data_IF_279536549031
#
_entry.id   IF_279536549031
#
_cell.length_a   1.000
_cell.length_b   1.000
_cell.length_c   1.000
_cell.angle_alpha   90.00
_cell.angle_beta   90.00
_cell.angle_gamma   90.00
#
_symmetry.space_group_name_H-M   'P 1'
#
loop_
_entity.id
_entity.type
_entity.pdbx_description
1 polymer ?
#
# COMPACT_ATOMS: atom_id res chain seq x y z
N UNK A 1 -9.27 27.16 24.59
CA UNK A 1 -7.79 26.23 23.12
C UNK A 1 -6.58 26.14 24.32
N UNK A 2 -6.72 25.33 25.47
CA UNK A 2 -5.84 24.93 26.23
C UNK A 2 -5.42 23.45 26.74
N UNK A 3 -6.26 22.25 25.58
CA UNK A 3 -6.57 20.86 26.79
C UNK A 3 -5.51 19.97 25.30
N UNK A 4 -5.01 20.36 24.18
CA UNK A 4 -4.31 19.58 23.19
C UNK A 4 -2.81 19.58 23.84
N UNK A 5 -2.25 20.14 24.49
CA UNK A 5 -0.83 20.02 24.70
C UNK A 5 -0.75 18.88 25.43
N UNK A 6 -1.20 17.95 26.38
CA UNK A 6 -0.65 16.60 26.93
C UNK A 6 -0.53 15.65 26.24
N UNK A 7 -0.91 15.59 24.88
CA UNK A 7 -1.29 14.10 24.15
C UNK A 7 -0.10 13.68 23.42
N UNK A 8 0.90 14.11 23.17
CA UNK A 8 1.92 14.05 22.43
C UNK A 8 3.31 13.96 23.36
N UNK A 9 3.24 12.37 24.05
CA UNK A 9 4.74 11.95 24.50
C UNK A 9 5.63 11.20 23.41
N UNK A 10 5.86 12.38 21.89
CA UNK A 10 6.79 11.72 21.07
C UNK A 10 7.63 10.83 22.15
N UNK A 11 8.02 10.04 21.72
CA UNK A 11 8.88 9.08 22.05
C UNK A 11 10.82 9.66 22.07
N UNK A 12 11.45 9.53 22.81
CA UNK A 12 13.04 10.10 22.89
C UNK A 12 13.12 9.71 21.16
N UNK A 13 13.93 11.09 20.68
CA UNK A 13 14.23 10.86 19.45
C UNK A 13 15.78 9.84 19.32
N UNK A 14 15.70 9.29 18.70
CA UNK A 14 16.66 8.00 18.56
C UNK A 14 17.75 8.82 17.90
N UNK A 15 19.13 8.62 18.65
CA UNK A 15 20.29 8.99 18.09
C UNK A 15 20.98 8.78 16.93
N UNK A 16 20.33 7.79 15.95
CA UNK A 16 20.70 7.58 14.39
C UNK A 16 19.53 8.24 13.46
N UNK A 17 19.96 7.74 11.99
CA UNK A 17 19.16 8.72 10.94
C UNK A 17 19.46 9.61 10.91
N UNK A 18 19.09 10.16 9.58
CA UNK A 18 18.86 11.68 9.38
C UNK A 18 18.09 12.41 9.37
N UNK A 19 17.83 13.69 8.88
CA UNK A 19 16.73 14.74 8.74
C UNK A 19 16.79 15.56 6.99
N UNK A 20 16.47 14.54 5.80
CA UNK A 20 16.38 15.37 5.02
C UNK A 20 15.26 16.02 4.84
N UNK A 21 15.21 17.14 4.32
CA UNK A 21 14.46 18.82 4.09
C UNK A 21 12.82 17.22 3.02
N UNK A 22 11.99 17.15 3.40
CA UNK A 22 10.91 16.44 3.37
C UNK A 22 10.08 16.40 1.82
N UNK A 23 10.15 18.17 1.46
CA UNK A 23 9.72 18.48 0.02
C UNK A 23 8.53 17.82 -0.12
N UNK A 24 7.56 17.80 0.83
CA UNK A 24 6.15 16.91 0.78
C UNK A 24 5.37 18.13 0.55
N UNK A 25 5.57 19.01 0.68
CA UNK A 25 4.32 20.13 0.37
C UNK A 25 4.72 20.71 -1.09
N UNK A 26 4.26 21.38 -2.17
CA UNK A 26 2.61 21.38 -2.14
C UNK A 26 1.69 19.78 -1.89
N UNK A 27 2.68 19.10 -2.67
CA UNK A 27 1.82 17.50 -3.20
C UNK A 27 0.63 17.33 -1.56
N UNK A 28 1.33 16.65 -0.33
CA UNK A 28 0.66 16.70 0.77
C UNK A 28 -0.92 17.59 1.14
N UNK A 29 -0.67 19.08 0.51
CA UNK A 29 -1.85 19.83 1.08
C UNK A 29 -2.67 19.40 -0.25
N UNK A 30 -2.71 19.15 -1.58
CA UNK A 30 -3.70 18.84 -2.27
C UNK A 30 -4.61 17.67 -1.73
N UNK A 31 -5.59 17.68 -2.44
CA UNK A 31 -6.77 16.32 -2.35
C UNK A 31 -6.58 15.54 -3.45
N UNK A 32 -7.06 14.10 -2.68
CA UNK A 32 -6.76 13.49 -3.58
C UNK A 32 -7.92 13.39 -5.08
N UNK A 33 -6.89 13.27 -6.00
CA UNK A 33 -7.59 13.57 -7.71
C UNK A 33 -7.40 12.06 -8.08
N UNK A 34 -8.57 11.58 -8.84
CA UNK A 34 -8.90 10.88 -9.69
C UNK A 34 -8.00 10.64 -11.03
N UNK A 35 -7.17 9.86 -11.24
CA UNK A 35 -6.45 9.76 -12.36
C UNK A 35 -7.87 9.32 -13.49
N UNK A 36 -8.13 10.50 -15.02
CA UNK A 36 -9.06 9.62 -16.22
C UNK A 36 -8.25 8.63 -16.39
N UNK A 37 -9.30 7.63 -16.91
CA UNK A 37 -9.03 6.15 -17.37
C UNK A 37 -7.89 6.57 -18.34
N UNK A 38 -6.57 5.88 -18.92
CA UNK A 38 -5.90 5.98 -20.15
C UNK A 38 -6.54 4.85 -21.13
N UNK A 39 -5.99 5.43 -22.52
CA UNK A 39 -6.29 4.72 -23.65
C UNK A 39 -5.82 3.26 -23.16
N UNK A 40 -4.46 2.95 -23.05
CA UNK A 40 -3.89 1.53 -22.81
C UNK A 40 -3.55 1.25 -21.12
N UNK A 41 -3.70 0.20 -20.41
CA UNK A 41 -2.61 0.11 -19.28
C UNK A 41 -1.96 -1.65 -19.74
N UNK A 42 -0.91 -1.02 -19.15
CA UNK A 42 0.30 -1.84 -19.20
C UNK A 42 0.61 -2.95 -18.17
N UNK A 43 -0.60 -4.24 -17.51
CA UNK A 43 -0.11 -4.58 -16.66
C UNK A 43 1.20 -5.52 -16.05
N UNK A 44 1.67 -5.46 -15.27
CA UNK A 44 3.08 -6.24 -15.15
C UNK A 44 2.21 -7.45 -14.30
N UNK A 45 2.67 -9.01 -15.16
CA UNK A 45 2.94 -9.87 -14.10
C UNK A 45 3.99 -10.45 -12.82
N UNK A 46 4.93 -9.09 -12.84
CA UNK A 46 5.18 -9.40 -11.45
C UNK A 46 5.35 -7.90 -10.94
N UNK A 47 4.06 -7.93 -10.20
CA UNK A 47 4.14 -6.66 -9.17
C UNK A 47 4.00 -7.06 -7.73
N UNK A 48 5.20 -7.69 -7.56
CA UNK A 48 5.59 -8.53 -5.94
C UNK A 48 7.11 -9.35 -5.81
N UNK A 49 7.49 -9.48 -5.14
CA UNK A 49 8.68 -10.43 -4.59
C UNK A 49 8.34 -11.91 -5.01
N UNK A 50 8.82 -12.88 -5.44
CA UNK A 50 8.74 -13.93 -5.69
C UNK A 50 8.92 -14.27 -7.56
N UNK A 51 7.74 -15.52 -7.86
CA UNK A 51 7.55 -15.32 -9.37
C UNK A 51 6.42 -14.51 -9.99
N UNK A 52 6.85 -14.51 -10.94
CA UNK A 52 6.16 -13.97 -12.14
C UNK A 52 4.34 -14.52 -12.24
N UNK A 53 3.09 -13.53 -11.74
CA UNK A 53 2.17 -14.42 -12.59
C UNK A 53 1.89 -15.10 -13.53
N UNK A 54 1.42 -16.13 -13.80
CA UNK A 54 0.83 -16.32 -15.41
C UNK A 54 -0.25 -16.29 -16.19
N UNK A 55 -0.37 -15.55 -17.24
CA UNK A 55 -1.57 -15.02 -17.60
C UNK A 55 -2.74 -16.16 -17.73
N UNK A 56 -3.82 -15.87 -18.18
CA UNK A 56 -4.87 -17.30 -17.98
C UNK A 56 -5.55 -16.79 -19.15
N UNK A 57 -5.32 -15.46 -19.83
CA UNK A 57 -6.23 -14.54 -20.94
C UNK A 57 -5.66 -15.03 -21.92
N UNK A 58 -6.27 -14.72 -22.72
CA UNK A 58 -5.77 -14.91 -24.66
C UNK A 58 -6.56 -13.53 -24.84
N UNK A 59 -5.21 -12.73 -25.95
CA UNK A 59 -5.56 -11.48 -26.82
C UNK A 59 -6.87 -11.62 -27.51
N UNK A 60 -7.31 -10.52 -27.61
CA UNK A 60 -8.97 -10.17 -28.28
C UNK A 60 -10.24 -10.81 -27.04
N UNK A 61 -9.64 -11.30 -25.93
CA UNK A 61 -10.68 -11.54 -24.91
C UNK A 61 -10.90 -10.30 -24.13
N UNK A 62 -12.14 -10.08 -24.45
CA UNK A 62 -12.91 -9.36 -23.08
C UNK A 62 -13.21 -9.75 -21.29
N UNK A 63 -12.61 -8.91 -20.64
CA UNK A 63 -12.64 -8.85 -19.25
C UNK A 63 -13.41 -7.76 -18.75
N UNK A 64 -13.63 -7.99 -17.56
CA UNK A 64 -14.47 -7.02 -16.26
C UNK A 64 -13.23 -6.78 -15.69
N UNK A 65 -13.63 -5.51 -14.99
CA UNK A 65 -12.89 -5.01 -13.73
C UNK A 65 -13.06 -5.56 -12.65
N UNK A 66 -11.62 -6.16 -11.73
CA UNK A 66 -11.30 -6.89 -10.97
C UNK A 66 -11.19 -8.52 -11.33
N UNK A 67 -11.51 -8.78 -12.50
CA UNK A 67 -11.52 -9.72 -13.01
C UNK A 67 -10.20 -10.69 -12.99
N UNK A 68 -9.70 -11.79 -12.42
CA UNK A 68 -8.47 -12.26 -12.57
C UNK A 68 -8.10 -12.92 -14.11
N UNK A 69 -6.75 -12.32 -13.94
CA UNK A 69 -6.34 -12.39 -15.33
C UNK A 69 -5.07 -13.08 -15.99
N UNK A 70 -4.26 -13.39 -14.39
CA UNK A 70 -2.99 -14.31 -14.20
C UNK A 70 -2.82 -14.77 -12.97
N UNK A 71 -3.01 -15.88 -12.90
CA UNK A 71 -2.67 -16.93 -11.62
C UNK A 71 -1.53 -16.88 -10.98
N UNK A 72 -1.08 -16.88 -9.62
CA UNK A 72 0.19 -17.31 -8.68
C UNK A 72 0.60 -18.65 -9.16
N UNK A 73 2.30 -17.85 -9.34
CA UNK A 73 3.04 -19.39 -9.53
C UNK A 73 4.19 -19.90 -8.13
N UNK A 74 4.19 -20.97 -8.15
CA UNK A 74 5.27 -21.31 -7.08
C UNK A 74 4.88 -21.05 -6.04
N UNK A 75 5.46 -20.73 -4.90
CA UNK A 75 5.79 -20.43 -3.51
C UNK A 75 5.25 -19.21 -2.93
N UNK A 76 5.74 -18.41 -3.45
CA UNK A 76 6.22 -16.48 -2.99
C UNK A 76 5.41 -15.92 -4.97
N UNK A 77 3.77 -16.03 -5.05
CA UNK A 77 3.44 -15.03 -5.93
C UNK A 77 2.31 -14.12 -5.39
N UNK A 78 1.50 -13.56 -6.21
CA UNK A 78 0.29 -13.07 -6.38
C UNK A 78 -0.46 -12.75 -7.64
N UNK A 79 -2.12 -13.47 -7.37
CA UNK A 79 -2.70 -12.97 -8.63
C UNK A 79 -2.72 -11.45 -8.96
N UNK A 80 -2.84 -11.52 -10.56
CA UNK A 80 -2.84 -10.30 -10.83
C UNK A 80 -4.58 -9.60 -11.97
N UNK A 81 -4.85 -8.97 -11.67
CA UNK A 81 -6.53 -8.61 -11.61
C UNK A 81 -6.54 -7.43 -13.38
N UNK A 82 -7.59 -7.38 -13.52
CA UNK A 82 -7.67 -6.38 -14.71
C UNK A 82 -8.38 -5.53 -14.02
N UNK A 83 -7.69 -4.47 -14.20
CA UNK A 83 -7.88 -2.50 -13.63
C UNK A 83 -8.98 -2.13 -13.72
N UNK A 84 -9.59 -2.32 -15.15
CA UNK A 84 -10.98 -1.71 -15.34
C UNK A 84 -11.63 -3.07 -16.57
N UNK A 85 -12.75 -2.73 -16.59
CA UNK A 85 -13.34 -3.78 -18.15
C UNK A 85 -12.48 -3.26 -19.47
N UNK A 86 -12.58 -4.11 -20.36
CA UNK A 86 -11.94 -3.78 -21.80
C UNK A 86 -11.51 -4.66 -22.81
N UNK A 87 -10.70 -4.82 -23.58
CA UNK A 87 -10.26 -5.95 -24.16
C UNK A 87 -8.44 -6.07 -24.33
N UNK A 88 -7.97 -7.79 -23.67
CA UNK A 88 -6.78 -8.05 -23.59
C UNK A 88 -6.14 -7.44 -25.24
N UNK A 89 -5.10 -6.47 -25.11
CA UNK A 89 -4.68 -6.34 -26.81
C UNK A 89 -3.31 -6.92 -26.73
N UNK A 90 -2.53 -7.24 -26.25
CA UNK A 90 -1.44 -7.70 -25.90
C UNK A 90 -0.58 -8.97 -24.92
N UNK A 91 -0.36 -9.81 -25.19
CA UNK A 91 0.66 -10.02 -23.90
C UNK A 91 2.21 -10.32 -24.61
N UNK A 92 3.05 -9.35 -23.37
CA UNK A 92 4.12 -9.50 -24.20
C UNK A 92 5.28 -8.63 -23.35
N UNK A 93 6.46 -8.54 -23.62
CA UNK A 93 7.26 -7.64 -22.65
C UNK A 93 7.32 -6.18 -23.54
N UNK A 94 7.10 -5.62 -21.98
CA UNK A 94 7.23 -3.86 -22.01
C UNK A 94 8.89 -3.59 -20.93
N UNK A 95 9.16 -2.35 -21.39
CA UNK A 95 10.23 -2.16 -20.29
C UNK A 95 9.82 -1.97 -19.08
N UNK A 96 10.75 -2.19 -17.81
CA UNK A 96 10.23 -1.99 -16.92
C UNK A 96 10.68 -1.08 -16.32
N UNK A 97 9.84 -0.43 -15.30
CA UNK A 97 9.77 0.80 -14.46
C UNK A 97 11.42 0.31 -13.84
N UNK A 98 12.39 0.42 -14.14
CA UNK A 98 13.41 -0.82 -12.90
C UNK A 98 14.47 0.16 -13.64
N UNK A 99 16.13 0.47 -13.27
CA UNK A 99 16.96 0.89 -13.28
C UNK A 99 18.04 0.20 -14.33
N UNK A 100 17.58 -1.13 -14.20
CA UNK A 100 18.42 -1.79 -15.48
C UNK A 100 17.93 -2.04 -16.59
N UNK A 101 16.36 -0.98 -17.16
CA UNK A 101 15.89 -0.79 -18.30
C UNK A 101 15.65 -2.37 -18.89
N UNK A 102 15.76 -3.74 -18.17
CA UNK A 102 15.17 -4.92 -18.53
C UNK A 102 14.29 -5.20 -18.80
N UNK A 103 13.68 -5.62 -20.04
CA UNK A 103 12.14 -5.78 -20.26
C UNK A 103 10.99 -6.71 -19.52
N UNK A 104 10.31 -6.91 -18.76
CA UNK A 104 9.23 -7.51 -18.16
C UNK A 104 7.93 -7.70 -18.88
N UNK A 105 7.42 -8.93 -18.95
CA UNK A 105 6.31 -9.59 -18.76
C UNK A 105 5.00 -8.70 -18.85
N UNK A 106 3.73 -8.26 -19.47
CA UNK A 106 2.91 -7.44 -19.36
C UNK A 106 1.63 -8.09 -19.55
N UNK A 107 0.11 -7.44 -19.10
CA UNK A 107 -0.93 -7.91 -20.09
C UNK A 107 -0.91 -6.09 -20.39
N UNK A 108 -1.53 -5.72 -21.99
CA UNK A 108 -1.73 -4.90 -22.81
C UNK A 108 -3.14 -4.51 -22.56
N UNK A 109 -4.12 -4.14 -21.68
CA UNK A 109 -6.02 -4.28 -21.64
C UNK A 109 -5.78 -2.53 -22.58
N UNK A 110 -7.04 -2.68 -23.67
CA UNK A 110 -7.47 -1.35 -23.66
C UNK A 110 -9.26 -1.19 -23.02
N UNK A 111 -9.31 0.06 -22.17
CA UNK A 111 -10.47 0.14 -21.77
C UNK A 111 -11.58 0.41 -22.28
N UNK A 112 -12.99 -0.08 -22.15
CA UNK A 112 -14.11 0.25 -22.89
C UNK A 112 -14.77 0.94 -22.06
N UNK A 113 -14.37 1.67 -21.45
CA UNK A 113 -14.82 3.25 -20.81
C UNK A 113 -16.50 2.95 -19.61
N UNK A 114 -16.19 1.52 -19.98
CA UNK A 114 -17.79 1.13 -19.09
C UNK A 114 -17.23 0.72 -17.14
N UNK A 115 -16.26 0.59 -16.77
CA UNK A 115 -15.98 0.24 -15.94
C UNK A 115 -16.86 -0.75 -14.87
N UNK A 116 -17.46 -2.38 -15.91
CA UNK A 116 -17.75 -3.32 -15.14
C UNK A 116 -17.23 -3.95 -14.45
N UNK A 117 -17.46 -4.24 -12.87
CA UNK A 117 -17.31 -5.20 -12.53
C UNK A 117 -17.45 -6.35 -12.28
N UNK A 118 -16.55 -7.43 -12.47
CA UNK A 118 -16.84 -8.45 -11.39
C UNK A 118 -18.13 -8.67 -10.54
N UNK A 119 -18.82 -9.56 -10.37
CA UNK A 119 -19.65 -9.48 -9.03
C UNK A 119 -19.06 -10.48 -7.88
N UNK A 120 -18.37 -9.65 -6.64
CA UNK A 120 -18.02 -10.34 -5.76
C UNK A 120 -18.82 -10.88 -4.50
N UNK A 121 -18.79 -12.10 -3.78
CA UNK A 121 -18.87 -12.19 -2.58
C UNK A 121 -18.57 -12.00 -1.55
N UNK A 122 -19.08 -10.88 -1.14
CA UNK A 122 -19.07 -9.83 0.45
C UNK A 122 -19.39 -10.62 1.22
N UNK A 123 -18.84 -10.84 2.31
CA UNK A 123 -19.74 -11.42 3.73
C UNK A 123 -19.88 -10.31 4.45
N UNK A 124 -21.62 -10.55 4.86
CA UNK A 124 -22.01 -9.63 5.72
C UNK A 124 -21.12 -9.14 7.18
N UNK A 125 -20.65 -10.11 7.79
CA UNK A 125 -19.45 -9.99 8.65
C UNK A 125 -18.81 -10.58 8.67
N UNK A 126 -17.50 -10.18 8.26
CA UNK A 126 -16.06 -10.72 7.71
C UNK A 126 -15.30 -11.42 9.45
N UNK A 127 -16.03 -10.69 10.33
CA UNK A 127 -15.22 -11.51 11.46
C UNK A 127 -16.02 -12.68 12.01
N UNK A 128 -16.98 -12.71 11.19
CA UNK A 128 -18.04 -14.27 11.17
C UNK A 128 -16.89 -16.13 10.92
N UNK A 129 -15.75 -15.04 9.48
CA UNK A 129 -15.27 -15.55 9.28
C UNK A 129 -13.99 -16.08 9.93
N UNK A 130 -13.41 -17.32 9.43
CA UNK A 130 -11.93 -18.19 10.25
C UNK A 130 -10.56 -17.03 9.58
N UNK A 131 -9.61 -17.03 10.48
CA UNK A 131 -8.41 -16.07 10.26
C UNK A 131 -8.02 -16.90 8.58
N UNK A 132 -8.30 -17.91 8.20
CA UNK A 132 -7.83 -18.79 7.23
C UNK A 132 -8.59 -17.91 6.05
N UNK A 133 -9.96 -18.52 5.95
CA UNK A 133 -10.79 -17.65 4.92
C UNK A 133 -10.48 -16.11 4.40
N UNK A 134 -10.38 -15.51 5.65
CA UNK A 134 -10.33 -14.19 5.34
C UNK A 134 -8.88 -14.02 4.67
N UNK A 135 -7.89 -14.93 4.89
CA UNK A 135 -6.49 -14.65 4.50
C UNK A 135 -6.38 -15.08 3.36
N UNK A 136 -7.19 -16.39 2.87
CA UNK A 136 -7.51 -16.67 1.74
C UNK A 136 -8.14 -15.50 0.32
N UNK A 137 -8.92 -14.76 1.14
CA UNK A 137 -9.81 -13.83 0.26
C UNK A 137 -8.61 -12.44 0.34
N UNK A 138 -7.64 -12.36 0.98
CA UNK A 138 -6.58 -11.11 0.80
C UNK A 138 -6.01 -12.22 -0.29
N UNK A 139 -5.18 -13.09 -0.14
CA UNK A 139 -4.67 -14.04 -1.35
C UNK A 139 -5.11 -13.53 -2.65
N UNK A 140 -6.61 -14.27 -2.54
CA UNK A 140 -7.08 -14.05 -4.13
C UNK A 140 -7.24 -12.43 -4.66
N UNK A 141 -7.25 -11.71 -3.74
CA UNK A 141 -7.96 -10.52 -4.22
C UNK A 141 -5.94 -9.57 -4.39
N UNK A 142 -5.40 -10.63 -4.69
CA UNK A 142 -3.56 -10.54 -4.54
C UNK A 142 -3.38 -9.08 -3.82
N UNK A 143 -3.40 -9.15 -2.62
CA UNK A 143 -3.19 -8.15 -1.84
C UNK A 143 -1.68 -8.19 -1.74
N UNK A 144 -0.74 -7.11 -2.31
CA UNK A 144 0.84 -7.27 -1.61
C UNK A 144 1.08 -5.74 -0.69
N UNK A 145 2.19 -6.51 -0.37
CA UNK A 145 2.40 -4.72 0.46
C UNK A 145 3.03 -3.78 0.12
N UNK A 146 2.72 -2.24 0.31
CA UNK A 146 2.11 -1.45 -0.45
C UNK A 146 3.28 -0.26 0.07
N UNK A 147 4.05 -0.74 0.97
CA UNK A 147 5.05 -0.31 1.53
C UNK A 147 6.56 -0.07 1.10
N UNK A 148 6.73 -0.45 -0.53
CA UNK A 148 7.78 -1.20 -1.09
C UNK A 148 8.18 -2.18 -1.24
N UNK A 149 8.60 -3.05 0.00
CA UNK A 149 8.68 -4.65 -0.59
C UNK A 149 7.99 -5.45 -1.28
N UNK A 150 6.60 -5.12 -1.78
CA UNK A 150 5.46 -5.57 -2.32
C UNK A 150 5.60 -7.18 -2.43
N UNK A 151 5.85 -7.58 -0.77
CA UNK A 151 5.47 -9.09 -0.52
C UNK A 151 4.13 -9.59 -0.25
N UNK A 152 3.88 -10.25 -0.77
CA UNK A 152 2.40 -11.11 -0.56
C UNK A 152 1.56 -11.27 0.75
N UNK A 153 0.35 -10.54 1.57
CA UNK A 153 0.08 -10.12 2.62
C UNK A 153 -0.53 -11.14 3.05
N UNK A 154 -0.92 -12.10 2.81
CA UNK A 154 -1.72 -13.31 2.90
C UNK A 154 -0.36 -14.49 3.36
N UNK A 155 0.34 -14.19 2.63
CA UNK A 155 2.30 -15.31 3.43
C UNK A 155 2.13 -14.67 4.69
N UNK A 156 2.58 -13.01 4.62
CA UNK A 156 3.28 -12.65 5.87
C UNK A 156 2.12 -12.58 6.96
N UNK A 157 0.45 -13.02 6.72
CA UNK A 157 -0.86 -12.71 7.82
C UNK A 157 -0.64 -14.33 8.26
N UNK A 158 -0.44 -15.03 7.42
CA UNK A 158 -0.37 -16.61 7.70
C UNK A 158 1.20 -16.86 8.59
N UNK A 159 1.33 -16.20 8.88
CA UNK A 159 2.93 -15.93 9.59
C UNK A 159 2.11 -16.41 11.21
N UNK A 160 0.87 -15.89 11.62
CA UNK A 160 0.32 -15.89 13.22
C UNK A 160 0.05 -17.34 13.14
N UNK A 161 -0.26 -18.28 12.45
CA UNK A 161 0.15 -19.77 13.01
C UNK A 161 1.30 -20.25 12.94
N UNK A 162 2.26 -20.05 12.73
CA UNK A 162 3.26 -20.50 12.87
C UNK A 162 4.47 -19.95 13.80
N UNK A 163 4.06 -18.73 14.51
CA UNK A 163 4.59 -18.14 15.23
C UNK A 163 4.20 -17.08 16.33
N UNK A 164 4.20 -17.27 17.44
CA UNK A 164 3.48 -16.59 18.73
C UNK A 164 3.66 -14.97 17.88
N UNK A 165 2.76 -14.02 17.04
CA UNK A 165 2.34 -13.22 17.34
C UNK A 165 1.62 -12.74 18.20
N UNK A 166 2.32 -11.19 19.11
CA UNK A 166 1.72 -10.64 20.04
C UNK A 166 1.28 -9.05 19.45
N UNK A 167 2.33 -8.93 18.59
CA UNK A 167 1.57 -7.31 17.88
C UNK A 167 1.91 -6.77 16.89
N UNK A 168 0.99 -6.69 15.95
CA UNK A 168 0.73 -5.94 14.58
C UNK A 168 1.43 -4.01 14.96
N UNK A 169 2.26 -3.87 13.82
CA UNK A 169 2.64 -2.61 13.88
C UNK A 169 2.43 -2.06 12.35
N UNK A 170 1.43 -1.05 12.31
CA UNK A 170 0.93 -0.25 11.28
C UNK A 170 2.31 0.60 10.92
N UNK A 171 3.09 0.27 9.76
CA UNK A 171 3.72 1.43 9.16
C UNK A 171 3.08 2.92 9.12
N UNK A 172 2.74 4.03 9.19
CA UNK A 172 2.66 5.37 8.69
C UNK A 172 3.98 6.01 8.74
N UNK A 173 4.82 5.35 8.26
CA UNK A 173 6.11 6.53 8.99
C UNK A 173 6.15 7.51 7.18
N UNK A 174 6.61 6.72 5.92
CA UNK A 174 6.47 7.58 5.08
C UNK A 174 7.64 8.75 4.71
N UNK A 175 9.14 7.91 5.37
CA UNK A 175 9.92 9.11 5.68
C UNK A 175 10.58 9.42 4.17
N UNK A 176 10.79 8.89 3.13
CA UNK A 176 11.21 9.25 1.88
C UNK A 176 10.49 10.63 1.39
N UNK A 177 11.48 11.22 1.46
CA UNK A 177 11.56 12.66 0.67
C UNK A 177 10.39 12.61 -0.41
N UNK A 178 9.48 14.05 -0.67
CA UNK A 178 8.45 14.32 -1.59
C UNK A 178 7.34 13.16 -1.21
N UNK A 179 7.31 12.00 -0.97
CA UNK A 179 6.04 11.23 -0.78
C UNK A 179 4.90 11.26 -0.12
N UNK A 180 3.87 11.41 -0.22
CA UNK A 180 2.93 11.82 1.04
C UNK A 180 1.39 11.13 0.89
N UNK A 181 1.63 9.45 -0.50
CA UNK A 181 0.91 8.80 -0.65
C UNK A 181 0.18 8.28 1.17
N UNK A 182 0.51 7.78 1.86
CA UNK A 182 0.41 7.18 3.04
C UNK A 182 -0.35 8.25 3.98
N UNK A 183 0.38 9.74 4.58
CA UNK A 183 -0.33 10.92 4.71
C UNK A 183 -1.92 10.75 4.11
N UNK A 184 -2.24 10.94 2.52
CA UNK A 184 -3.12 10.98 1.98
C UNK A 184 -3.96 10.14 2.55
N UNK A 185 -3.74 8.89 2.47
CA UNK A 185 -4.56 7.85 2.56
C UNK A 185 -5.16 7.73 4.15
N UNK A 186 -4.28 8.23 5.18
CA UNK A 186 -4.44 7.95 6.49
C UNK A 186 -5.76 9.04 7.09
N UNK A 187 -5.26 10.18 6.18
CA UNK A 187 -6.25 11.54 6.29
C UNK A 187 -7.64 11.36 5.90
N UNK A 188 -8.05 10.49 4.30
CA UNK A 188 -9.11 10.86 3.60
C UNK A 188 -9.77 9.27 4.00
N UNK A 189 -9.14 7.98 4.66
CA UNK A 189 -9.50 6.68 4.46
C UNK A 189 -9.45 6.28 5.83
N UNK A 190 -9.41 6.98 6.84
CA UNK A 190 -8.78 6.26 8.40
C UNK A 190 -9.19 5.22 9.02
N UNK A 191 -11.00 5.60 8.63
CA UNK A 191 -11.62 4.51 8.86
C UNK A 191 -11.69 2.77 8.20
N UNK A 192 -11.36 3.36 7.28
CA UNK A 192 -10.93 1.89 6.42
C UNK A 192 -9.90 1.37 6.42
N UNK A 193 -8.67 1.89 7.20
CA UNK A 193 -7.37 1.39 7.47
C UNK A 193 -7.53 1.19 8.76
N UNK A 194 -8.40 1.59 9.86
CA UNK A 194 -8.29 1.01 11.34
C UNK A 194 -9.82 -0.56 10.93
N UNK A 195 -10.08 -0.72 9.59
CA UNK A 195 -10.99 -1.41 9.56
C UNK A 195 -9.75 -2.87 9.07
N UNK A 196 -8.88 -2.35 7.97
CA UNK A 196 -8.39 -3.52 8.03
C UNK A 196 -7.16 -3.86 9.19
N UNK A 197 -7.00 -2.59 9.76
CA UNK A 197 -6.12 -3.40 11.06
C UNK A 197 -6.88 -4.06 11.40
N UNK A 198 -8.16 -4.28 12.07
CA UNK A 198 -9.14 -5.02 13.05
C UNK A 198 -8.67 -6.59 12.21
N UNK A 199 -8.67 -6.29 10.59
CA UNK A 199 -8.96 -8.13 9.98
C UNK A 199 -7.78 -8.61 9.94
N UNK A 200 -6.51 -7.35 10.16
CA UNK A 200 -5.28 -8.30 10.06
C UNK A 200 -4.89 -8.59 11.44
N UNK A 201 -5.44 -8.18 12.16
CA UNK A 201 -5.44 -8.52 14.05
C UNK A 201 -6.09 -9.89 14.27
N UNK A 202 -7.24 -10.26 13.44
CA UNK A 202 -8.29 -11.26 13.96
C UNK A 202 -7.29 -12.42 12.66
N UNK A 203 -6.77 -12.15 11.56
CA UNK A 203 -5.92 -13.19 10.88
C UNK A 203 -4.62 -13.53 11.64
N UNK A 204 -4.04 -12.58 12.18
CA UNK A 204 -3.22 -12.87 13.45
C UNK A 204 -3.42 -13.28 14.38
N UNK A 205 -3.96 -13.16 15.26
CA UNK A 205 -4.02 -13.40 16.44
C UNK A 205 -3.53 -12.41 17.22
N UNK A 206 -2.69 -11.61 16.64
CA UNK A 206 -2.29 -10.54 17.75
C UNK A 206 -3.36 -9.72 18.51
N UNK A 207 -2.67 -9.61 19.70
CA UNK A 207 -3.76 -9.04 20.54
C UNK A 207 -3.43 -7.56 20.90
N UNK A 208 -3.05 -6.61 19.79
CA UNK A 208 -2.73 -5.10 19.85
C UNK A 208 -1.98 -5.11 18.59
N UNK A 209 -2.69 -3.48 17.75
CA UNK A 209 -2.07 -3.12 16.98
C UNK A 209 -1.42 -1.55 17.27
N UNK A 210 0.03 -1.25 17.07
CA UNK A 210 0.52 -0.32 16.83
C UNK A 210 0.94 0.49 15.73
N UNK A 211 0.25 1.81 15.20
CA UNK A 211 0.49 2.71 14.53
C UNK A 211 1.51 3.46 14.26
N UNK A 212 2.69 3.39 13.72
CA UNK A 212 3.82 4.60 13.97
C UNK A 212 3.08 5.31 12.71
N UNK A 213 3.17 6.80 13.42
CA UNK A 213 2.93 7.77 12.12
C UNK A 213 4.40 8.79 12.75
N UNK A 214 4.96 9.54 11.85
CA UNK A 214 5.59 10.80 11.86
C UNK A 214 5.38 11.89 12.53
N UNK A 215 5.99 12.79 13.29
CA UNK A 215 4.90 13.67 13.74
C UNK A 215 5.08 14.79 13.06
N UNK A 216 5.48 14.57 11.89
CA UNK A 216 5.25 16.01 10.58
C UNK A 216 4.60 15.66 9.83
N UNK A 217 3.49 14.60 10.45
CA UNK A 217 2.13 14.52 10.09
C UNK A 217 0.86 14.68 11.03
N UNK A 218 0.58 15.67 11.48
CA UNK A 218 -0.89 15.74 12.79
C UNK A 218 -2.32 15.82 12.14
N UNK A 219 -2.09 15.99 10.91
CA UNK A 219 -3.72 15.60 10.46
C UNK A 219 -4.28 14.24 9.88
N UNK A 220 -2.85 13.88 10.00
CA UNK A 220 -2.96 11.72 9.94
C UNK A 220 -3.32 11.05 11.08
N UNK A 221 -2.24 11.69 11.94
CA UNK A 221 -2.39 11.63 13.50
C UNK A 221 -3.34 11.69 14.41
N UNK A 222 -4.21 12.87 13.99
CA UNK A 222 -5.56 13.17 14.41
C UNK A 222 -6.73 12.50 13.96
N UNK A 223 -6.84 12.47 12.28
CA UNK A 223 -7.56 10.87 11.86
C UNK A 223 -7.13 10.07 12.35
N UNK A 224 -6.27 9.12 12.60
CA UNK A 224 -6.41 7.72 12.88
C UNK A 224 -6.56 7.87 13.84
N UNK A 225 -6.55 8.46 15.43
CA UNK A 225 -6.68 8.54 16.22
C UNK A 225 -8.42 8.64 16.96
N UNK A 226 -8.82 9.56 15.90
CA UNK A 226 -10.40 9.77 16.05
C UNK A 226 -11.28 7.93 15.15
N UNK A 227 -10.48 7.40 14.12
CA UNK A 227 -11.09 6.67 13.94
C UNK A 227 -11.06 5.43 14.72
N UNK A 228 -9.91 5.00 15.71
CA UNK A 228 -9.46 3.98 16.35
C UNK A 228 -9.97 4.29 17.77
N UNK A 229 -10.57 5.33 18.46
CA UNK A 229 -10.94 5.49 19.55
C UNK A 229 -11.96 4.77 19.72
N UNK A 230 -12.40 3.89 18.98
CA UNK A 230 -13.40 3.08 19.75
C UNK A 230 -12.53 1.46 20.08
N UNK A 231 -11.75 1.19 19.52
CA UNK A 231 -10.85 -0.32 19.84
C UNK A 231 -9.53 -0.39 20.71
N UNK A 232 -9.40 -0.69 21.74
CA UNK A 232 -8.68 -0.19 22.39
C UNK A 232 -7.47 -1.01 22.07
N UNK A 233 -7.62 -2.27 21.99
CA UNK A 233 -6.53 -2.35 21.23
C UNK A 233 -5.11 -2.32 19.75
N UNK A 234 -6.25 -0.94 19.43
CA UNK A 234 -5.01 -0.22 18.40
C UNK A 234 -4.66 1.28 18.65
N UNK A 235 -3.52 1.20 18.97
CA UNK A 235 -2.58 2.38 19.55
C UNK A 235 -1.74 3.37 18.44
N UNK A 236 -2.39 4.33 18.05
CA UNK A 236 -1.64 5.53 17.41
C UNK A 236 -0.61 5.89 18.15
N UNK A 237 0.88 6.01 17.71
CA UNK A 237 1.99 6.59 18.64
C UNK A 237 2.69 7.72 17.30
N UNK A 238 2.82 8.61 17.84
CA UNK A 238 3.80 9.14 16.53
C UNK A 238 5.10 9.40 16.87
N UNK A 239 5.71 9.14 16.24
CA UNK A 239 7.20 8.66 15.76
C UNK A 239 8.16 9.75 15.32
N UNK A 240 9.50 10.07 15.62
CA UNK A 240 10.44 11.25 15.26
C UNK A 240 10.17 11.04 13.58
N UNK A 241 10.03 12.23 13.10
CA UNK A 241 10.38 12.55 11.62
C UNK A 241 11.70 12.18 11.49
N UNK A 242 12.11 10.99 10.78
CA UNK A 242 13.87 10.75 10.88
C UNK A 242 13.55 9.87 9.60
N UNK A 243 14.67 9.58 9.15
CA UNK A 243 15.10 8.80 7.82
C UNK A 243 15.90 7.82 8.50
N UNK A 244 15.87 6.73 8.42
CA UNK A 244 14.88 5.59 7.97
C UNK A 244 13.86 5.28 8.76
N UNK A 245 12.78 6.17 9.33
CA UNK A 245 11.72 5.46 10.65
C UNK A 245 10.89 4.85 9.73
N UNK A 246 11.10 4.69 8.82
CA UNK A 246 9.79 3.56 7.83
C UNK A 246 10.31 2.23 7.80
N UNK A 247 11.88 2.00 8.58
CA UNK A 247 12.07 0.75 8.17
C UNK A 247 11.41 -0.07 9.06
N UNK A 248 11.50 -1.72 9.02
CA UNK A 248 10.84 -2.32 9.92
C UNK A 248 11.41 -2.29 11.23
N UNK A 249 12.62 -2.58 10.98
CA UNK A 249 13.78 -2.82 12.49
C UNK A 249 13.50 -1.48 13.04
N UNK A 250 13.84 -0.04 12.31
CA UNK A 250 13.91 1.01 13.14
C UNK A 250 12.25 1.24 14.18
N UNK A 251 11.59 0.85 12.77
CA UNK A 251 10.01 0.90 13.85
C UNK A 251 9.63 0.31 14.84
N UNK A 252 9.60 -1.00 14.47
CA UNK A 252 9.76 -2.41 15.45
C UNK A 252 10.42 -1.63 17.18
N UNK A 253 11.88 -1.48 17.07
CA UNK A 253 12.62 -0.98 18.01
C UNK A 253 12.12 0.45 18.61
N UNK A 254 11.58 1.00 18.01
CA UNK A 254 11.20 2.38 18.67
C UNK A 254 9.82 2.33 18.75
N UNK A 255 8.66 1.18 18.66
CA UNK A 255 7.66 1.21 19.52
C UNK A 255 7.72 0.10 20.16
N UNK A 256 8.65 -1.24 20.35
CA UNK A 256 8.14 -2.22 20.85
C UNK A 256 9.45 -2.15 22.20
N UNK A 257 10.21 -1.42 21.90
CA UNK A 257 11.86 -1.47 22.80
C UNK A 257 12.38 -2.75 21.74
N UNK A 258 11.61 -3.64 21.05
CA UNK A 258 13.08 -4.99 20.96
C UNK A 258 13.73 -4.85 19.55
N UNK A 259 14.58 -5.26 19.67
CA UNK A 259 15.82 -5.21 19.06
C UNK A 259 15.22 -6.90 18.22
N UNK A 260 15.07 -6.47 16.38
CA UNK A 260 15.16 -7.76 15.93
C UNK A 260 16.58 -8.44 15.57
N UNK A 261 17.24 -9.35 15.81
CA UNK A 261 18.71 -9.61 15.22
C UNK A 261 19.04 -10.22 13.96
N UNK A 262 20.25 -9.79 13.43
CA UNK A 262 20.76 -9.77 12.10
C UNK A 262 19.90 -10.72 11.55
N UNK A 263 20.47 -11.97 12.00
CA UNK A 263 19.80 -12.98 11.07
C UNK A 263 18.06 -13.47 11.36
N UNK A 264 17.43 -12.88 11.96
CA UNK A 264 16.34 -13.18 12.51
C UNK A 264 14.98 -11.95 11.76
N UNK A 265 13.89 -12.37 11.90
CA UNK A 265 12.61 -12.00 10.88
C UNK A 265 12.19 -10.94 12.35
N UNK A 266 10.99 -10.16 12.01
CA UNK A 266 10.17 -9.36 12.93
C UNK A 266 9.13 -10.66 13.28
N UNK A 267 8.98 -11.56 13.02
CA UNK A 267 8.20 -12.88 13.35
C UNK A 267 8.85 -13.31 14.17
N UNK A 268 10.21 -13.37 13.97
CA UNK A 268 10.41 -14.41 15.68
C UNK A 268 10.90 -13.45 17.05
N UNK A 269 10.59 -12.13 16.98
CA UNK A 269 10.62 -11.75 18.17
C UNK A 269 8.87 -11.08 18.26
N UNK A 270 8.10 -11.93 17.75
CA UNK A 270 6.87 -11.90 17.99
C UNK A 270 5.77 -10.41 17.08
N UNK A 271 6.49 -10.08 15.95
CA UNK A 271 5.90 -8.94 15.66
C UNK A 271 5.80 -9.13 13.97
N UNK A 272 4.41 -8.59 13.23
CA UNK A 272 4.22 -8.48 12.01
C UNK A 272 4.37 -7.12 11.76
N UNK A 273 5.26 -6.04 10.75
CA UNK A 273 4.72 -5.14 10.41
C UNK A 273 3.94 -4.96 8.83
N UNK A 274 2.83 -4.33 8.61
CA UNK A 274 2.38 -3.77 7.33
C UNK A 274 2.40 -2.18 7.64
N UNK A 275 1.91 -2.14 6.20
CA UNK A 275 2.10 -0.68 6.03
C UNK A 275 0.46 -0.14 5.93
N UNK A 276 0.00 1.05 6.34
CA UNK A 276 -0.95 1.80 6.59
C UNK A 276 -1.99 1.52 4.87
N UNK A 277 -1.02 1.75 3.76
CA UNK A 277 -1.88 1.41 2.31
C UNK A 277 -2.41 -0.39 2.43
N UNK A 278 -1.34 -0.93 2.61
CA UNK A 278 -1.97 -2.56 2.61
C UNK A 278 -3.27 -2.75 3.67
N UNK A 279 -3.27 -2.46 4.87
CA UNK A 279 -4.38 -2.48 5.73
C UNK A 279 -5.65 -1.61 4.93
N UNK A 280 -5.83 -0.98 4.47
CA UNK A 280 -6.86 -0.08 3.36
C UNK A 280 -6.80 -1.11 2.15
N UNK A 281 -5.78 -1.60 1.86
CA UNK A 281 -6.38 -2.79 0.53
C UNK A 281 -6.66 -3.81 1.04
N UNK A 282 -6.44 -4.50 2.12
CA UNK A 282 -7.24 -5.47 2.84
C UNK A 282 -8.85 -5.02 3.20
N UNK A 283 -8.93 -4.30 3.62
CA UNK A 283 -10.13 -3.53 3.62
C UNK A 283 -11.21 -3.26 2.44
N UNK A 284 -10.69 -2.68 1.44
CA UNK A 284 -11.07 -3.03 0.20
C UNK A 284 -11.29 -4.09 -0.48
N UNK A 285 -10.23 -5.13 -0.24
CA UNK A 285 -10.72 -6.28 -0.72
C UNK A 285 -11.77 -7.50 0.07
N UNK A 286 -11.77 -7.02 1.51
CA UNK A 286 -12.76 -7.72 1.86
C UNK A 286 -14.33 -7.44 2.29
N UNK A 287 -14.22 -5.71 2.64
CA UNK A 287 -15.65 -5.57 2.53
C UNK A 287 -16.86 -5.01 1.15
N UNK A 288 -15.32 -4.85 -0.01
CA UNK A 288 -15.89 -4.49 -1.46
C UNK A 288 -15.92 -5.66 -2.30
N UNK A 289 -14.99 -6.69 -1.61
CA UNK A 289 -14.64 -7.74 -2.87
C UNK A 289 -13.67 -7.18 -3.83
N UNK A 290 -13.13 -5.98 -3.99
CA UNK A 290 -12.45 -4.99 -4.69
C UNK A 290 -10.78 -6.19 -4.51
N UNK A 291 -10.07 -6.34 -5.77
CA UNK A 291 -8.76 -6.71 -5.71
C UNK A 291 -7.99 -5.53 -5.82
N UNK A 292 -6.57 -5.93 -5.56
CA UNK A 292 -5.32 -4.54 -5.70
C UNK A 292 -5.70 -4.41 -7.07
N UNK A 293 -6.10 -3.66 -7.84
CA UNK A 293 -5.81 -2.69 -9.25
C UNK A 293 -6.17 -1.68 -8.79
N UNK A 294 -6.14 -0.89 -8.26
CA UNK A 294 -5.83 0.70 -8.20
C UNK A 294 -4.80 0.94 -6.62
N UNK A 295 -3.66 2.30 -7.06
CA UNK A 295 -2.94 2.60 -5.58
C UNK A 295 -2.68 4.09 -5.91
N UNK A 296 -2.81 4.58 -4.81
CA UNK A 296 -2.78 6.14 -4.32
C UNK A 296 -0.96 6.35 -4.77
N UNK A 297 -0.74 7.07 -5.71
CA UNK A 297 0.80 7.79 -5.91
C UNK A 297 0.76 8.82 -5.91
N UNK A 298 2.43 9.35 -5.66
CA UNK A 298 2.59 10.95 -5.46
C UNK A 298 3.49 11.46 -6.94
N UNK A 299 2.66 12.18 -7.41
CA UNK A 299 3.48 13.26 -8.04
C UNK A 299 4.22 14.31 -7.32
N UNK A 300 5.11 14.88 -7.72
CA UNK A 300 5.40 15.61 -7.13
C UNK A 300 7.00 16.04 -7.99
N UNK A 301 7.52 17.28 -7.72
CA UNK A 301 8.92 18.44 -8.05
C UNK A 301 8.93 18.90 -8.84
N UNK A 302 9.95 20.24 -8.85
CA UNK A 302 10.06 21.17 -9.25
C UNK A 302 9.36 21.43 -10.82
N UNK A 303 9.57 20.54 -11.64
CA UNK A 303 8.89 20.23 -13.01
C UNK A 303 7.41 20.14 -13.30
N UNK A 304 6.93 20.15 -11.79
CA UNK A 304 5.33 19.41 -11.90
C UNK A 304 4.71 20.79 -11.90
N UNK A 305 4.04 21.02 -12.74
CA UNK A 305 2.46 22.42 -12.46
C UNK A 305 1.54 21.93 -11.60
N UNK A 306 1.09 20.59 -11.18
CA UNK A 306 -0.31 20.16 -10.36
C UNK A 306 0.22 19.26 -9.84
N UNK A 307 1.74 19.35 -8.40
CA UNK A 307 1.79 18.31 -7.82
C UNK A 307 0.62 17.93 -6.82
N UNK A 308 0.46 16.63 -6.27
CA UNK A 308 -0.38 15.89 -5.90
C UNK A 308 -0.56 14.53 -5.57
N UNK A 309 -1.52 14.11 -4.80
CA UNK A 309 -1.78 12.41 -4.78
C UNK A 309 -3.00 12.16 -5.61
N UNK A 310 -2.63 10.65 -6.60
CA UNK A 310 -3.97 10.36 -7.32
C UNK A 310 -3.93 8.87 -7.24
N UNK A 311 -4.91 8.85 -7.73
CA UNK A 311 -5.67 7.41 -7.43
C UNK A 311 -5.70 7.08 -8.75
N UNK A 312 -4.92 5.79 -9.12
CA UNK A 312 -4.45 5.50 -10.73
C UNK A 312 -4.69 3.99 -10.58
N UNK A 313 -5.35 3.59 -11.70
CA UNK A 313 -5.38 1.95 -11.93
C UNK A 313 -4.04 1.56 -12.32
N UNK A 314 -4.07 0.45 -11.59
CA UNK A 314 -2.64 -0.66 -12.02
C UNK A 314 -2.16 -0.83 -13.82
N UNK A 315 -1.14 -0.41 -13.78
CA UNK A 315 -0.46 -0.28 -15.32
C UNK A 315 -0.77 0.71 -16.15
N UNK A 316 -1.11 1.51 -15.48
CA UNK A 316 -0.97 2.99 -16.15
C UNK A 316 1.05 3.63 -16.24
N UNK A 317 0.80 3.96 -17.03
CA UNK A 317 2.25 4.64 -17.67
C UNK A 317 2.38 6.28 -16.81
N UNK A 318 4.17 6.21 -16.52
CA UNK A 318 4.48 7.19 -15.53
C UNK A 318 4.10 8.42 -16.56
N UNK A 319 4.43 8.43 -18.22
CA UNK A 319 3.95 9.29 -18.86
C UNK A 319 2.43 9.96 -18.18
N UNK A 320 1.29 8.88 -18.56
CA UNK A 320 0.13 9.89 -18.40
C UNK A 320 -0.17 10.55 -16.89
N UNK A 321 0.66 10.02 -15.98
CA UNK A 321 0.77 10.70 -14.70
C UNK A 321 1.20 11.98 -15.43
N UNK A 322 2.54 12.41 -15.55
CA UNK A 322 3.23 13.50 -15.92
C UNK A 322 2.30 14.09 -17.46
N UNK A 323 1.97 13.71 -17.66
CA UNK A 323 0.55 14.60 -19.09
C UNK A 323 -0.39 14.99 -17.57
N UNK A 324 -1.32 13.90 -17.42
CA UNK A 324 -1.94 14.92 -16.38
C UNK A 324 -1.49 15.91 -15.42
N UNK A 325 -0.74 15.46 -14.71
CA UNK A 325 -0.23 16.86 -13.77
C UNK A 325 0.34 17.80 -14.21
N UNK A 326 0.33 17.92 -15.80
CA UNK A 326 1.18 19.27 -15.90
C UNK A 326 2.87 19.00 -16.01
N UNK A 327 3.70 19.25 -17.01
CA UNK A 327 4.95 19.61 -16.77
C UNK A 327 5.40 21.15 -17.03
N UNK A 328 6.42 21.73 -16.21
CA UNK A 328 6.56 23.26 -16.23
C UNK A 328 7.50 23.15 -17.54
N UNK A 329 8.80 22.23 -17.45
CA UNK A 329 9.52 22.26 -18.08
C UNK A 329 10.39 20.42 -18.05
N UNK A 330 11.19 20.37 -19.28
CA UNK A 330 11.33 18.80 -19.42
C UNK A 330 12.30 18.73 -18.50
N UNK A 331 11.81 17.20 -17.55
CA UNK A 331 12.47 16.94 -16.25
C UNK A 331 14.01 16.39 -16.31
N UNK A 332 15.04 17.27 -16.09
CA UNK A 332 15.88 16.52 -16.15
C UNK A 332 16.16 15.10 -15.53
N UNK A 333 15.44 14.25 -14.78
CA UNK A 333 15.56 13.54 -14.38
C UNK A 333 14.26 13.22 -13.38
N UNK A 334 13.65 11.86 -13.69
CA UNK A 334 12.36 10.87 -12.99
C UNK A 334 12.69 9.93 -12.05
N UNK A 335 12.11 10.25 -10.83
CA UNK A 335 12.74 9.47 -10.10
C UNK A 335 11.22 8.55 -9.46
N UNK A 336 11.59 7.03 -9.59
CA UNK A 336 10.22 6.48 -8.95
C UNK A 336 10.26 5.96 -7.38
N UNK A 337 9.63 6.24 -6.72
CA UNK A 337 10.63 5.71 -5.08
C UNK A 337 11.02 6.90 -4.95
N UNK A 338 11.20 6.62 -3.38
CA UNK A 338 12.39 7.41 -2.32
C UNK A 338 13.73 7.61 -3.37
N UNK A 339 14.49 8.75 -2.85
CA UNK A 339 15.94 8.32 -3.16
C UNK A 339 16.88 7.11 -2.31
#
# INVERSE_FOLDING_TARGET
MGHFKNFLHTLAAPKWGVHPDDHKRPAADAPLRQLPLPTRLFIPLLQHVGQPARPIVLVGQKVHQGQLIAEPQGRISAPVHASTSGTIAAIGEITAPHPSGLPFMAITLEPDGKERAIESEIPADPFLLSPEEITERISTAGVVGLGGATFPSSVKLALGKRSKISTLIVNGGECEPYLSCDDRIMRDQAAGVVDGIRLMLHCTGASEALVGIEDNKPEAIAAMHRAASRFAEIKVRPVPARYPMGSDRQLIQTLTRKEVPADCRAADVGVIVNNVSTAHAVHRAIRHGEPLIRRIVTINGGAVWQPGNLMVPVGTLAADLLHFAGLKSEPARLLMGGP
#
